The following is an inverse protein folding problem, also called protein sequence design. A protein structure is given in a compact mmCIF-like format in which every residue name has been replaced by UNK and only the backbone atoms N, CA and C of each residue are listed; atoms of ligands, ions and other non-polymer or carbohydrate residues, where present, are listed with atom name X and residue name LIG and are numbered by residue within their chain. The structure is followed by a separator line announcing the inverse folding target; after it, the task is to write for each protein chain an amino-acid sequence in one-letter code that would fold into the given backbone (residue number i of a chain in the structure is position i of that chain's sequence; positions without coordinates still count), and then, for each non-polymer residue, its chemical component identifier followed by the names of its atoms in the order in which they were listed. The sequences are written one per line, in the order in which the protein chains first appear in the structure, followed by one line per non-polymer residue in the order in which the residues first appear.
data_IF_491618805565
#
_entry.id   IF_491618805565
#
_cell.length_a   1.000
_cell.length_b   1.000
_cell.length_c   1.000
_cell.angle_alpha   90.00
_cell.angle_beta   90.00
_cell.angle_gamma   90.00
#
_symmetry.space_group_name_H-M   'P 1'
#
loop_
_entity.id
_entity.type
_entity.pdbx_description
1 polymer ?
#
# COMPACT_ATOMS: atom_id res chain seq x y z
N UNK A 1 -25.17 3.07 -22.37
CA UNK A 1 -23.99 2.65 -21.53
C UNK A 1 -23.99 4.49 -20.99
N UNK A 2 -23.65 4.50 -19.82
CA UNK A 2 -23.42 5.86 -19.09
C UNK A 2 -22.26 5.90 -19.10
N UNK A 3 -22.01 7.56 -19.02
CA UNK A 3 -20.47 8.00 -19.07
C UNK A 3 -19.83 7.45 -17.87
N UNK A 4 -20.46 6.98 -17.18
CA UNK A 4 -19.88 6.49 -15.46
C UNK A 4 -19.24 5.26 -16.38
N UNK A 5 -20.42 4.41 -16.44
CA UNK A 5 -19.75 2.70 -17.22
C UNK A 5 -18.82 2.84 -17.96
N UNK A 6 -18.62 3.76 -18.84
CA UNK A 6 -17.65 3.90 -19.67
C UNK A 6 -16.43 3.71 -18.94
N UNK A 7 -16.42 4.95 -17.88
CA UNK A 7 -15.30 5.23 -17.46
C UNK A 7 -14.61 4.39 -16.59
N UNK A 8 -15.56 3.10 -15.71
CA UNK A 8 -15.20 1.96 -15.34
C UNK A 8 -14.81 0.86 -15.97
N UNK A 9 -15.37 0.97 -17.18
CA UNK A 9 -15.01 -0.33 -17.98
C UNK A 9 -13.28 0.22 -18.66
N UNK A 10 -13.06 1.17 -18.91
CA UNK A 10 -11.90 2.14 -19.24
C UNK A 10 -10.75 1.99 -18.42
N UNK A 11 -11.58 1.95 -16.73
CA UNK A 11 -10.44 1.69 -15.79
C UNK A 11 -10.34 0.48 -15.57
N UNK A 12 -11.09 -0.63 -15.78
CA UNK A 12 -10.87 -2.04 -15.49
C UNK A 12 -9.53 -2.25 -16.26
N UNK A 13 -10.21 -2.15 -17.58
CA UNK A 13 -9.21 -2.18 -18.52
C UNK A 13 -7.62 -1.37 -18.49
N UNK A 14 -7.33 -0.52 -18.48
CA UNK A 14 -6.38 0.05 -17.94
C UNK A 14 -5.67 -0.77 -17.19
N UNK A 15 -6.01 -0.72 -15.63
CA UNK A 15 -6.27 -1.45 -14.75
C UNK A 15 -5.28 -2.97 -15.01
N UNK A 16 -6.33 -3.56 -15.79
CA UNK A 16 -5.42 -5.04 -16.24
C UNK A 16 -4.19 -5.09 -17.14
N UNK A 17 -4.51 -3.90 -18.35
CA UNK A 17 -3.22 -3.86 -18.74
C UNK A 17 -1.75 -3.69 -18.17
N UNK A 18 -1.94 -2.56 -17.44
CA UNK A 18 -0.68 -2.06 -16.52
C UNK A 18 -0.22 -3.02 -15.92
N UNK A 19 -0.62 -3.96 -14.91
CA UNK A 19 -1.02 -5.35 -14.05
C UNK A 19 -0.17 -6.67 -15.18
N UNK A 20 -0.83 -6.66 -16.22
CA UNK A 20 0.13 -7.72 -17.00
C UNK A 20 1.53 -6.81 -17.96
N UNK A 21 1.44 -5.62 -18.16
CA UNK A 21 3.04 -5.31 -18.67
C UNK A 21 3.85 -5.27 -17.60
N UNK A 22 3.75 -4.93 -15.95
CA UNK A 22 4.63 -5.36 -15.57
C UNK A 22 4.59 -6.67 -14.63
N UNK A 23 3.54 -7.20 -14.79
CA UNK A 23 3.96 -8.90 -14.92
C UNK A 23 4.50 -9.69 -15.71
N UNK A 24 4.69 -9.08 -16.96
CA UNK A 24 5.70 -9.45 -17.93
C UNK A 24 6.93 -9.14 -17.43
N UNK A 25 7.26 -7.66 -17.53
CA UNK A 25 8.62 -7.05 -17.05
C UNK A 25 8.79 -7.85 -15.77
N UNK A 26 8.25 -8.11 -15.01
CA UNK A 26 8.73 -8.92 -13.40
C UNK A 26 9.16 -10.19 -14.08
N UNK A 27 8.70 -10.74 -14.59
CA UNK A 27 8.94 -12.13 -15.28
C UNK A 27 10.32 -12.25 -15.39
N UNK A 28 11.33 -11.61 -16.39
CA UNK A 28 11.77 -11.71 -16.77
C UNK A 28 13.15 -12.05 -16.21
N UNK A 29 14.19 -13.20 -15.95
CA UNK A 29 14.60 -13.88 -15.54
C UNK A 29 14.26 -14.41 -13.65
N UNK A 30 12.83 -14.39 -14.08
CA UNK A 30 12.20 -15.31 -12.65
C UNK A 30 12.20 -16.71 -12.85
N UNK A 31 12.11 -17.12 -11.68
CA UNK A 31 11.35 -18.69 -11.20
C UNK A 31 10.60 -18.87 -11.85
N UNK A 32 10.31 -20.24 -12.44
CA UNK A 32 9.38 -20.53 -13.02
C UNK A 32 8.50 -22.23 -12.45
N UNK A 33 7.44 -22.50 -12.77
CA UNK A 33 6.60 -23.42 -12.74
C UNK A 33 5.76 -23.96 -13.43
N UNK A 34 6.70 -24.69 -14.58
CA UNK A 34 6.44 -25.47 -16.09
C UNK A 34 6.85 -23.74 -17.22
N UNK A 35 6.05 -23.39 -17.46
CA UNK A 35 6.60 -22.34 -18.52
C UNK A 35 6.07 -20.90 -17.92
N UNK A 36 5.12 -21.02 -16.54
CA UNK A 36 4.89 -19.77 -16.22
C UNK A 36 5.60 -18.88 -15.45
N UNK A 37 5.57 -18.25 -15.08
CA UNK A 37 6.90 -17.54 -14.07
C UNK A 37 5.73 -17.23 -12.56
N UNK A 38 6.59 -17.43 -11.86
CA UNK A 38 6.22 -17.15 -10.37
C UNK A 38 6.05 -15.44 -10.12
N UNK A 39 6.88 -14.68 -11.16
CA UNK A 39 6.25 -13.14 -10.58
C UNK A 39 5.18 -13.17 -11.10
N UNK A 40 4.53 -13.99 -12.72
CA UNK A 40 3.00 -13.55 -13.18
C UNK A 40 1.94 -14.64 -12.46
N UNK A 41 2.83 -15.34 -12.15
CA UNK A 41 1.29 -16.15 -10.67
C UNK A 41 1.23 -15.03 -9.80
N UNK A 42 1.75 -14.51 -9.24
CA UNK A 42 2.04 -13.70 -8.20
C UNK A 42 0.83 -12.51 -8.52
N UNK A 43 1.10 -12.05 -9.48
CA UNK A 43 0.16 -10.96 -10.37
C UNK A 43 -1.36 -11.33 -10.61
N UNK A 44 -1.32 -12.69 -11.14
CA UNK A 44 -2.29 -12.99 -11.42
C UNK A 44 -3.24 -13.68 -10.00
N UNK A 45 -2.40 -13.75 -9.11
CA UNK A 45 -3.02 -14.08 -7.84
C UNK A 45 -4.05 -12.81 -7.20
N UNK A 46 -2.94 -11.78 -7.23
CA UNK A 46 -3.42 -10.66 -6.34
C UNK A 46 -4.86 -10.07 -6.82
N UNK A 47 -5.18 -10.34 -8.15
CA UNK A 47 -6.16 -9.86 -9.19
C UNK A 47 -7.39 -11.28 -8.87
N UNK A 48 -6.81 -12.36 -8.98
CA UNK A 48 -7.68 -13.43 -8.35
C UNK A 48 -8.57 -13.57 -7.22
N UNK A 49 -7.48 -13.23 -6.41
CA UNK A 49 -8.24 -13.17 -4.72
C UNK A 49 -9.29 -12.03 -4.78
N UNK A 50 -8.71 -10.78 -5.02
CA UNK A 50 -9.76 -9.53 -4.84
C UNK A 50 -11.43 -9.74 -6.10
N UNK A 51 -10.93 -10.96 -6.89
CA UNK A 51 -12.15 -10.65 -7.77
C UNK A 51 -13.34 -11.68 -7.04
N UNK A 52 -12.61 -12.59 -6.77
CA UNK A 52 -13.27 -13.44 -5.68
C UNK A 52 -14.01 -13.01 -4.93
N UNK A 53 -13.29 -12.55 -4.06
CA UNK A 53 -13.42 -11.36 -2.47
C UNK A 53 -15.22 -10.31 -3.31
N UNK A 54 -14.81 -9.87 -4.08
CA UNK A 54 -15.90 -8.78 -4.86
C UNK A 54 -17.33 -9.74 -5.24
N UNK A 55 -17.63 -10.50 -5.20
CA UNK A 55 -18.55 -11.59 -5.77
C UNK A 55 -19.51 -11.42 -4.22
N UNK A 56 -18.92 -12.05 -3.09
CA UNK A 56 -20.10 -11.76 -1.92
C UNK A 56 -20.04 -10.14 -1.55
N UNK A 57 -19.26 -9.56 -1.58
CA UNK A 57 -19.15 -8.11 -0.88
C UNK A 57 -20.20 -7.62 -2.23
N UNK A 58 -20.20 -7.52 -3.50
CA UNK A 58 -21.21 -6.97 -4.28
C UNK A 58 -22.67 -7.69 -3.86
N UNK A 59 -22.77 -9.18 -3.29
CA UNK A 59 -23.99 -9.54 -3.19
C UNK A 59 -24.65 -8.67 -2.09
N UNK A 60 -24.12 -8.63 -0.94
CA UNK A 60 -24.01 -8.23 0.19
C UNK A 60 -24.08 -6.90 0.29
N UNK A 61 -23.27 -5.90 -0.92
CA UNK A 61 -23.21 -4.49 -0.53
C UNK A 61 -22.91 -3.80 0.14
N UNK A 62 -21.43 -4.63 0.62
CA UNK A 62 -20.57 -4.24 2.17
C UNK A 62 -19.51 -4.12 1.24
N UNK A 63 -18.21 -3.20 1.77
CA UNK A 63 -16.88 -3.31 1.66
C UNK A 63 -16.08 -3.39 3.35
N UNK A 64 -16.83 -4.50 4.05
CA UNK A 64 -16.24 -4.60 5.60
C UNK A 64 -15.12 -5.13 5.08
N UNK A 65 -14.94 -6.13 4.47
CA UNK A 65 -13.65 -6.61 4.14
C UNK A 65 -13.06 -6.58 3.38
N UNK A 66 -12.58 -5.28 2.53
CA UNK A 66 -11.68 -4.66 1.97
C UNK A 66 -10.81 -4.91 1.70
N UNK A 67 -10.34 -3.80 3.10
CA UNK A 67 -9.01 -3.49 3.68
C UNK A 67 -8.53 -4.96 4.04
N UNK A 68 -9.28 -5.95 4.76
CA UNK A 68 -8.55 -7.24 5.11
C UNK A 68 -8.53 -8.04 3.87
N UNK A 69 -9.18 -7.73 2.55
CA UNK A 69 -8.60 -8.38 1.56
C UNK A 69 -7.47 -7.79 1.12
N UNK A 70 -7.36 -7.03 0.95
CA UNK A 70 -6.00 -6.21 0.60
C UNK A 70 -4.76 -6.82 1.61
N UNK A 71 -5.13 -6.62 2.97
CA UNK A 71 -3.96 -7.59 3.36
C UNK A 71 -3.75 -9.00 3.75
N UNK A 72 -4.72 -9.56 3.30
CA UNK A 72 -4.18 -11.39 2.82
C UNK A 72 -3.89 -11.75 1.50
N UNK A 73 -3.59 -10.50 0.84
CA UNK A 73 -3.63 -10.94 -0.61
C UNK A 73 -2.06 -10.32 -0.54
N UNK A 74 -1.51 -9.24 0.09
CA UNK A 74 0.30 -9.41 0.28
C UNK A 74 0.90 -10.40 0.83
N UNK A 75 -0.36 -11.02 2.04
CA UNK A 75 0.39 -11.97 2.66
C UNK A 75 0.43 -13.43 2.00
N UNK A 76 -0.76 -13.18 1.39
CA UNK A 76 -0.85 -14.95 0.30
C UNK A 76 0.15 -14.68 -0.91
N UNK A 77 0.42 -13.44 -1.88
CA UNK A 77 1.22 -13.55 -3.02
C UNK A 77 2.30 -13.81 -2.49
N UNK A 78 3.23 -13.16 -1.12
CA UNK A 78 4.66 -12.78 -0.46
C UNK A 78 4.92 -14.98 -0.12
N UNK A 79 4.09 -15.08 0.14
CA UNK A 79 3.85 -16.79 0.55
C UNK A 79 4.09 -18.32 -0.68
N UNK A 80 3.51 -17.18 -1.60
CA UNK A 80 3.82 -18.04 -2.81
C UNK A 80 5.16 -17.62 -3.36
N UNK A 81 5.35 -16.31 -3.64
CA UNK A 81 6.43 -16.04 -4.06
C UNK A 81 7.83 -16.71 -3.29
N UNK A 82 7.66 -16.99 -1.91
CA UNK A 82 8.92 -17.89 -0.95
C UNK A 82 8.69 -19.08 -1.35
N UNK A 83 7.55 -19.49 -1.69
CA UNK A 83 7.13 -20.68 -1.65
C UNK A 83 7.49 -21.99 -2.97
N UNK A 84 7.12 -21.03 -3.92
CA UNK A 84 7.71 -21.69 -5.86
C UNK A 84 8.82 -20.81 -6.08
N UNK A 85 10.16 -20.22 -5.33
CA UNK A 85 11.14 -20.19 -5.84
C UNK A 85 12.18 -21.24 -4.73
N UNK A 86 12.65 -21.92 -5.46
CA UNK A 86 13.69 -23.23 -5.56
C UNK A 86 14.73 -22.61 -4.58
N UNK A 87 15.27 -21.67 -4.22
CA UNK A 87 16.06 -21.08 -3.69
C UNK A 87 15.78 -19.48 -2.95
N UNK A 88 15.58 -19.31 -1.96
CA UNK A 88 15.85 -18.21 -0.76
C UNK A 88 16.97 -17.68 -0.09
N UNK A 89 17.82 -16.51 -1.09
CA UNK A 89 18.64 -16.11 -0.34
C UNK A 89 18.72 -15.47 1.14
N UNK A 90 19.53 -14.92 1.55
CA UNK A 90 19.20 -13.89 3.25
C UNK A 90 18.46 -12.87 2.76
N UNK A 91 18.74 -11.90 1.21
CA UNK A 91 17.97 -10.91 1.31
C UNK A 91 16.56 -11.37 1.02
N UNK A 92 16.27 -12.58 0.06
CA UNK A 92 14.75 -12.83 -0.11
C UNK A 92 13.88 -12.87 1.04
N UNK A 93 14.65 -13.67 2.35
CA UNK A 93 14.22 -13.97 3.40
C UNK A 93 13.94 -12.88 4.62
N UNK A 94 14.91 -12.14 4.63
CA UNK A 94 14.37 -10.82 5.16
C UNK A 94 13.31 -9.81 4.47
N UNK A 95 13.11 -9.54 2.77
CA UNK A 95 12.01 -8.99 2.04
C UNK A 95 10.68 -9.71 2.65
N UNK A 96 11.00 -10.80 2.45
CA UNK A 96 9.80 -11.94 2.94
C UNK A 96 8.94 -11.22 4.37
N UNK A 97 9.97 -11.66 5.07
CA UNK A 97 9.55 -10.90 6.62
C UNK A 97 9.27 -9.56 6.94
N UNK A 98 9.84 -8.56 6.51
CA UNK A 98 9.29 -7.34 6.36
C UNK A 98 8.30 -7.10 5.88
N UNK A 99 7.49 -8.01 4.03
CA UNK A 99 6.18 -7.47 4.08
C UNK A 99 5.81 -8.41 4.25
N UNK A 100 5.52 -9.60 4.86
CA UNK A 100 4.76 -10.13 6.16
C UNK A 100 4.41 -8.87 7.33
N UNK A 101 5.38 -9.00 8.08
CA UNK A 101 5.19 -8.08 9.53
C UNK A 101 4.53 -6.61 9.09
N UNK A 102 5.24 -6.04 7.84
CA UNK A 102 4.45 -4.89 7.61
C UNK A 102 2.65 -5.24 7.33
N UNK A 103 2.40 -5.91 6.33
CA UNK A 103 0.82 -6.53 5.99
C UNK A 103 -0.07 -7.14 7.14
N UNK A 104 0.97 -7.80 8.18
CA UNK A 104 -0.14 -8.38 9.48
C UNK A 104 -0.14 -6.82 10.16
N UNK A 105 0.49 -6.63 10.73
CA UNK A 105 0.31 -5.03 11.23
C UNK A 105 -0.44 -4.57 10.52
N UNK A 106 -0.75 -3.70 9.35
CA UNK A 106 -1.37 -3.26 8.41
C UNK A 106 -3.00 -3.68 8.87
N UNK A 107 -2.84 -4.96 8.00
CA UNK A 107 -4.35 -5.23 8.60
C UNK A 107 -4.73 -5.57 9.91
N UNK A 108 -4.16 -6.37 10.53
CA UNK A 108 -4.76 -5.83 12.21
C UNK A 108 -5.31 -4.42 12.45
N UNK A 109 -4.70 -3.55 11.94
CA UNK A 109 -5.47 -2.29 12.33
C UNK A 109 -5.93 -1.72 11.97
N UNK A 110 -6.56 -1.95 10.19
CA UNK A 110 -7.50 -1.36 9.39
C UNK A 110 -8.93 -2.10 9.82
N UNK A 111 -8.52 -3.46 10.03
CA UNK A 111 -9.20 -4.26 10.50
C UNK A 111 -10.06 -4.22 11.92
N UNK A 112 -9.26 -3.50 12.55
CA UNK A 112 -9.94 -3.13 14.25
C UNK A 112 -10.65 -1.85 13.86
N UNK A 113 -10.12 -1.32 12.80
CA UNK A 113 -10.59 0.18 12.62
C UNK A 113 -11.89 0.12 12.20
N UNK A 114 -12.11 -0.24 11.34
CA UNK A 114 -13.48 -0.90 10.87
C UNK A 114 -14.49 -1.05 11.42
N UNK A 115 -13.90 -2.36 12.49
CA UNK A 115 -15.00 -3.01 13.28
C UNK A 115 -15.30 -1.86 14.71
N UNK A 116 -14.41 -0.90 14.64
CA UNK A 116 -14.94 0.04 15.46
C UNK A 116 -15.64 1.20 15.00
N UNK A 117 -15.24 1.94 13.82
CA UNK A 117 -16.54 2.80 12.71
C UNK A 117 -17.46 2.53 11.94
N UNK A 118 -17.45 0.93 12.33
CA UNK A 118 -18.94 0.12 11.44
C UNK A 118 -19.20 0.37 10.59
N UNK A 119 -18.19 1.54 9.49
CA UNK A 119 -18.39 1.37 7.98
C UNK A 119 -17.12 2.21 7.41
N UNK A 120 -17.24 2.39 6.35
CA UNK A 120 -15.91 2.90 5.28
C UNK A 120 -16.82 3.95 4.73
N UNK A 121 -17.35 4.99 4.59
CA UNK A 121 -17.94 6.34 3.78
C UNK A 121 -17.37 6.38 2.90
N UNK A 122 -16.36 6.37 2.38
CA UNK A 122 -15.60 5.97 0.76
C UNK A 122 -16.26 5.00 0.10
N UNK A 123 -17.18 4.30 0.12
CA UNK A 123 -17.41 2.90 -0.47
C UNK A 123 -19.17 3.31 -0.35
N UNK A 124 -20.08 4.37 0.40
CA UNK A 124 -21.42 4.55 0.51
C UNK A 124 -21.47 4.82 -1.17
N UNK A 125 -20.76 5.06 -1.67
CA UNK A 125 -21.58 5.60 -3.60
C UNK A 125 -21.21 4.56 -4.55
N UNK A 126 -20.04 3.65 -4.01
CA UNK A 126 -19.26 2.73 -4.80
C UNK A 126 -19.89 1.40 -4.91
N UNK A 127 -20.60 1.05 -3.55
CA UNK A 127 -21.17 -0.26 -3.48
C UNK A 127 -22.45 -0.65 -3.91
N UNK A 128 -23.16 0.72 -4.63
CA UNK A 128 -24.27 0.99 -4.85
C UNK A 128 -24.31 0.31 -6.65
N UNK A 129 -23.02 0.39 -7.21
CA UNK A 129 -22.91 0.18 -9.01
C UNK A 129 -21.78 -0.83 -8.75
N UNK A 130 -22.23 -1.88 -9.35
CA UNK A 130 -21.59 -3.09 -9.74
C UNK A 130 -20.22 -3.19 -10.05
N UNK A 131 -20.63 -2.13 -11.34
CA UNK A 131 -19.25 -1.72 -12.29
C UNK A 131 -17.96 -1.05 -11.51
N UNK A 132 -18.79 -0.29 -10.66
CA UNK A 132 -17.85 1.13 -9.86
C UNK A 132 -17.05 0.07 -8.79
N UNK A 133 -17.68 -0.80 -8.54
CA UNK A 133 -17.28 -1.50 -7.05
C UNK A 133 -16.02 -2.68 -7.84
N UNK A 134 -16.29 -3.16 -9.02
CA UNK A 134 -15.80 -3.91 -9.23
C UNK A 134 -14.25 -3.71 -9.71
N UNK A 135 -14.66 -2.37 -10.54
CA UNK A 135 -13.26 -1.09 -11.19
C UNK A 135 -12.53 -1.26 -9.43
N UNK A 136 -13.10 -0.80 -8.29
CA UNK A 136 -11.99 -0.70 -7.15
C UNK A 136 -11.29 -2.08 -6.47
N UNK A 137 -12.22 -3.49 -6.71
CA UNK A 137 -11.56 -4.34 -5.91
C UNK A 137 -10.29 -4.78 -7.00
N UNK A 138 -10.95 -4.97 -8.54
CA UNK A 138 -9.50 -4.77 -9.99
C UNK A 138 -8.38 -3.75 -9.33
N UNK A 139 -8.79 -2.61 -9.46
CA UNK A 139 -7.69 -1.89 -8.27
C UNK A 139 -6.83 -1.72 -7.49
N UNK A 140 -7.43 -2.74 -6.11
CA UNK A 140 -6.47 -3.27 -5.17
C UNK A 140 -5.64 -4.08 -5.80
N UNK A 141 -6.30 -5.18 -6.41
CA UNK A 141 -5.67 -6.13 -7.21
C UNK A 141 -3.65 -5.68 -7.75
N UNK A 142 -4.07 -4.60 -8.52
CA UNK A 142 -3.01 -3.64 -9.15
C UNK A 142 -2.31 -3.30 -7.77
N UNK A 143 -2.73 -2.83 -7.02
CA UNK A 143 -2.02 -1.50 -5.95
C UNK A 143 -1.16 -2.79 -5.24
N UNK A 144 -1.72 -4.00 -4.84
CA UNK A 144 -0.79 -5.38 -4.18
C UNK A 144 0.78 -5.53 -5.14
N UNK A 145 -0.25 -5.29 -6.46
CA UNK A 145 1.34 -6.08 -7.29
C UNK A 145 1.89 -4.70 -7.58
N UNK A 146 1.56 -3.15 -8.10
CA UNK A 146 2.71 -2.72 -7.85
C UNK A 146 3.48 -2.54 -6.98
N UNK A 147 2.73 -2.33 -5.39
CA UNK A 147 3.36 -2.25 -4.73
C UNK A 147 4.62 -3.23 -3.92
N UNK A 148 4.38 -4.93 -4.05
CA UNK A 148 5.28 -5.86 -4.55
C UNK A 148 6.18 -5.84 -5.30
N UNK A 149 5.82 -4.92 -6.28
CA UNK A 149 7.46 -5.58 -7.40
C UNK A 149 8.08 -5.38 -7.38
N UNK A 150 8.94 -4.41 -6.48
CA UNK A 150 10.81 -4.29 -5.58
C UNK A 150 10.68 -5.93 -5.41
N UNK A 151 9.67 -6.28 -4.17
CA UNK A 151 9.69 -7.49 -3.45
C UNK A 151 9.44 -8.93 -3.95
N UNK A 152 8.95 -8.65 -4.84
CA UNK A 152 8.70 -9.79 -5.74
C UNK A 152 9.56 -10.13 -6.70
N UNK A 153 10.73 -8.83 -7.21
CA UNK A 153 11.50 -9.03 -8.03
C UNK A 153 12.64 -9.96 -7.56
N UNK A 154 12.79 -9.47 -5.76
CA UNK A 154 13.91 -9.88 -5.18
C UNK A 154 13.86 -11.42 -4.75
N UNK A 155 12.74 -11.84 -4.54
CA UNK A 155 12.05 -12.33 -4.01
C UNK A 155 11.82 -13.76 -5.35
N UNK A 156 11.55 -13.47 -6.38
CA UNK A 156 11.24 -15.18 -7.65
C UNK A 156 12.37 -14.58 -8.57
N UNK A 157 13.31 -13.31 -8.77
CA UNK A 157 14.64 -13.53 -9.80
C UNK A 157 15.26 -14.56 -9.27
N UNK A 158 16.04 -14.83 -10.27
CA UNK A 158 17.21 -15.55 -10.35
C UNK A 158 18.79 -15.19 -10.15
N UNK A 159 19.17 -13.79 -10.14
CA UNK A 159 19.67 -13.32 -10.29
C UNK A 159 20.13 -12.84 -8.49
N UNK A 160 20.94 -13.73 -7.77
CA UNK A 160 21.51 -13.39 -6.14
C UNK A 160 22.32 -12.74 -6.20
N UNK A 161 22.84 -12.29 -5.35
CA UNK A 161 23.28 -11.35 -4.72
C UNK A 161 23.62 -11.33 -3.52
N UNK A 162 24.78 -11.34 -2.64
CA UNK A 162 25.48 -11.08 -1.45
C UNK A 162 24.59 -10.25 -0.09
N UNK A 163 24.17 -10.51 0.75
CA UNK A 163 23.40 -9.55 1.89
C UNK A 163 24.42 -8.41 2.05
N UNK A 164 24.88 -7.57 0.82
CA UNK A 164 26.02 -6.62 1.14
C UNK A 164 25.46 -5.25 1.57
N UNK A 165 26.06 -3.89 1.06
CA UNK A 165 25.60 -2.74 1.39
C UNK A 165 24.21 -2.83 0.88
N UNK A 166 23.62 -3.02 -0.14
CA UNK A 166 22.24 -2.26 -0.53
C UNK A 166 21.48 -3.00 0.36
N UNK A 167 21.44 -4.55 0.61
CA UNK A 167 20.66 -5.05 1.51
C UNK A 167 20.58 -4.29 2.79
N UNK A 168 21.45 -4.14 3.37
CA UNK A 168 22.02 -3.18 5.12
C UNK A 168 21.30 -1.82 5.21
N UNK A 169 21.48 -1.38 4.06
CA UNK A 169 21.16 0.07 3.95
C UNK A 169 18.99 0.21 3.55
N UNK A 170 18.78 -1.01 2.44
CA UNK A 170 17.37 -0.86 2.42
C UNK A 170 17.04 -1.66 3.41
N UNK A 171 17.19 -2.24 4.70
CA UNK A 171 16.86 -2.86 5.51
C UNK A 171 16.71 -1.91 6.58
N UNK A 172 17.75 -1.39 7.02
CA UNK A 172 17.28 0.10 8.21
C UNK A 172 16.78 1.48 7.35
N UNK A 173 16.68 1.59 6.18
CA UNK A 173 15.42 2.67 5.91
C UNK A 173 14.10 2.19 6.45
N UNK A 174 14.06 0.72 5.58
CA UNK A 174 12.82 0.30 6.09
C UNK A 174 12.23 0.23 7.55
N UNK A 175 13.17 -0.27 8.67
CA UNK A 175 12.99 0.11 9.62
C UNK A 175 12.64 0.94 9.81
N UNK A 176 12.91 1.86 9.96
CA UNK A 176 12.95 3.27 10.27
C UNK A 176 12.11 3.94 9.69
N UNK A 177 11.56 3.43 8.37
CA UNK A 177 10.03 3.82 8.19
C UNK A 177 8.91 3.44 8.60
N UNK A 178 9.19 2.12 8.87
CA UNK A 178 7.76 1.14 9.48
C UNK A 178 7.58 1.56 10.49
N UNK A 179 9.03 1.90 11.86
CA UNK A 179 8.81 2.79 12.80
C UNK A 179 8.13 3.72 12.74
N UNK A 180 8.18 4.60 12.02
CA UNK A 180 7.86 5.67 12.38
C UNK A 180 5.89 6.17 12.14
N UNK A 181 5.77 5.11 10.80
CA UNK A 181 4.14 4.49 10.61
C UNK A 181 3.67 4.13 11.51
N UNK A 182 4.37 3.05 12.12
CA UNK A 182 3.73 2.71 13.38
C UNK A 182 3.30 3.63 14.97
N UNK A 183 4.66 4.77 14.91
CA UNK A 183 4.59 5.36 15.89
C UNK A 183 3.39 6.40 15.90
N UNK A 184 3.08 6.57 14.58
CA UNK A 184 2.15 7.69 13.75
C UNK A 184 0.75 7.27 14.56
N UNK A 185 0.21 6.21 13.79
CA UNK A 185 -0.51 5.37 13.72
C UNK A 185 -1.33 5.01 15.03
N UNK A 186 0.00 4.93 15.95
CA UNK A 186 -0.52 4.72 17.69
C UNK A 186 -0.78 5.82 18.28
N UNK A 187 0.67 7.02 17.79
CA UNK A 187 -0.34 8.32 18.45
C UNK A 187 -1.70 8.66 18.09
N UNK A 188 -2.24 8.51 16.96
CA UNK A 188 -3.33 9.13 16.20
C UNK A 188 -4.48 8.38 16.83
N UNK A 189 -4.45 6.79 17.24
CA UNK A 189 -5.38 6.27 17.71
C UNK A 189 -5.24 6.35 19.36
N UNK A 190 -4.47 6.90 20.16
CA UNK A 190 -4.59 7.13 21.52
C UNK A 190 -5.52 8.57 21.54
N UNK A 191 -4.87 9.69 20.77
CA UNK A 191 -5.62 10.63 20.81
C UNK A 191 -6.96 10.54 20.36
N UNK A 192 -7.35 9.79 19.37
CA UNK A 192 -8.97 9.53 19.78
C UNK A 192 -9.61 8.81 20.40
N UNK A 193 -8.80 7.80 21.04
CA UNK A 193 -9.32 6.65 21.79
C UNK A 193 -9.94 8.10 23.69
N UNK A 194 -9.29 9.25 23.76
CA UNK A 194 -8.82 10.20 24.60
C UNK A 194 -10.44 10.99 24.49
N UNK A 195 -11.70 10.94 25.22
CA UNK A 195 -13.03 11.30 25.18
C UNK A 195 -12.71 13.06 25.33
N UNK A 196 -11.24 13.46 26.15
CA UNK A 196 -11.01 15.17 25.79
C UNK A 196 -10.47 15.88 24.34
N UNK A 197 -10.55 14.88 23.52
CA UNK A 197 -10.40 14.87 22.33
C UNK A 197 -11.31 15.25 21.30
N UNK A 198 -12.48 15.04 21.48
CA UNK A 198 -13.38 14.35 20.91
C UNK A 198 -13.64 15.57 19.99
N UNK A 199 -13.94 15.86 19.10
CA UNK A 199 -13.92 16.92 18.18
C UNK A 199 -12.81 17.42 17.38
N UNK A 200 -11.72 17.21 17.89
CA UNK A 200 -10.48 17.76 17.84
C UNK A 200 -9.56 16.80 16.63
N UNK A 201 -8.58 17.97 16.70
CA UNK A 201 -7.12 17.25 15.48
C UNK A 201 -5.95 17.13 16.32
N UNK A 202 -5.54 16.23 16.23
CA UNK A 202 -3.86 15.77 16.89
C UNK A 202 -2.86 16.78 15.95
N UNK A 203 -2.22 17.40 16.96
CA UNK A 203 -0.96 18.42 16.47
C UNK A 203 0.18 18.31 17.54
N UNK A 204 0.44 16.98 18.26
CA UNK A 204 1.46 16.71 18.97
C UNK A 204 2.05 15.61 18.43
N UNK A 205 3.12 15.20 19.26
CA UNK A 205 4.19 13.97 18.78
C UNK A 205 4.97 14.33 17.18
N UNK A 206 4.87 13.12 16.54
CA UNK A 206 5.06 13.06 14.93
C UNK A 206 4.53 13.98 14.17
N UNK A 207 3.24 14.03 14.28
CA UNK A 207 1.88 15.37 14.34
C UNK A 207 2.15 16.41 14.22
N UNK A 208 3.34 16.85 15.16
CA UNK A 208 3.89 18.22 14.95
C UNK A 208 4.73 18.65 14.05
N UNK A 209 5.24 17.10 13.48
CA UNK A 209 6.54 17.61 11.97
C UNK A 209 5.85 17.41 11.03
N UNK A 210 5.20 16.44 10.80
CA UNK A 210 4.06 16.25 9.82
C UNK A 210 2.95 15.99 9.60
N UNK A 211 1.85 16.53 8.77
CA UNK A 211 0.84 16.45 8.65
C UNK A 211 -0.17 14.85 8.41
N UNK A 212 1.03 14.46 8.26
CA UNK A 212 1.16 13.03 7.74
C UNK A 212 2.16 12.39 7.38
N UNK A 213 2.37 11.91 8.82
CA UNK A 213 3.69 10.95 9.24
C UNK A 213 3.63 9.60 9.11
N UNK A 214 2.80 9.06 8.99
CA UNK A 214 2.68 7.60 8.74
C UNK A 214 3.04 7.43 7.23
N UNK A 215 1.88 8.24 6.41
CA UNK A 215 2.27 8.14 4.78
C UNK A 215 4.09 8.04 4.35
N UNK A 216 4.67 9.22 5.14
CA UNK A 216 5.89 9.44 5.16
C UNK A 216 6.83 8.08 5.27
N UNK A 217 6.34 7.22 6.87
CA UNK A 217 7.17 6.12 7.12
C UNK A 217 6.74 5.33 6.09
N UNK A 218 5.54 5.06 5.64
CA UNK A 218 4.84 4.15 4.26
C UNK A 218 5.85 4.33 2.90
N UNK A 219 5.82 5.55 2.75
CA UNK A 219 7.00 5.88 1.83
C UNK A 219 8.36 5.21 1.61
N UNK A 220 8.84 5.92 3.16
CA UNK A 220 10.47 5.82 3.24
C UNK A 220 10.86 3.93 3.50
N UNK A 221 9.59 3.13 4.25
CA UNK A 221 10.06 1.52 3.77
C UNK A 221 9.93 0.64 2.86
N UNK A 222 8.81 1.26 1.85
CA UNK A 222 8.86 0.94 0.37
C UNK A 222 10.43 1.02 -0.50
N UNK A 223 10.66 2.96 -0.24
CA UNK A 223 11.83 3.39 -0.74
C UNK A 223 12.93 1.68 -0.18
N UNK A 224 13.03 1.65 1.12
CA UNK A 224 13.92 0.90 1.68
C UNK A 224 14.06 -0.58 0.53
N UNK A 225 12.78 -0.94 0.33
CA UNK A 225 12.57 -2.38 -0.31
C UNK A 225 13.28 -2.08 -1.50
N UNK A 226 13.40 -0.88 -2.31
CA UNK A 226 13.54 -0.39 -3.74
C UNK A 226 15.35 -0.51 -3.52
N UNK A 227 15.51 0.00 -2.52
CA UNK A 227 16.92 -0.22 -2.51
C UNK A 227 17.94 -1.25 -2.48
N UNK A 228 17.10 -2.34 -1.46
CA UNK A 228 16.97 -4.10 -1.32
C UNK A 228 17.30 -4.88 -3.04
N UNK A 229 16.34 -3.79 -3.82
CA UNK A 229 16.02 -4.83 -5.18
C UNK A 229 17.33 -4.44 -6.12
N UNK A 230 18.04 -3.10 -6.00
CA UNK A 230 18.68 -2.23 -7.04
C UNK A 230 19.71 -3.75 -7.66
N UNK A 231 20.70 -4.29 -6.42
CA UNK A 231 21.83 -5.14 -7.69
C UNK A 231 21.35 -6.29 -7.97
N UNK A 232 19.69 -6.72 -7.74
CA UNK A 232 19.55 -7.69 -8.64
C UNK A 232 18.73 -7.64 -9.06
N UNK A 233 18.12 -5.86 -9.92
CA UNK A 233 17.65 -6.14 -11.19
C UNK A 233 18.63 -5.84 -12.12
N UNK A 234 17.84 -6.74 -13.43
CA UNK A 234 18.97 -6.61 -14.70
C UNK A 234 17.21 -6.68 -16.05
N UNK A 235 18.10 -6.39 -17.20
CA UNK A 235 16.36 -6.40 -17.89
C UNK A 235 15.28 -5.69 -17.87
N UNK A 236 14.42 -6.02 -17.74
CA UNK A 236 13.05 -5.23 -17.96
C UNK A 236 12.36 -5.44 -16.56
N UNK A 237 13.69 -6.01 -15.66
CA UNK A 237 13.30 -6.07 -13.96
C UNK A 237 13.21 -4.41 -13.65
N UNK A 238 13.86 -4.20 -14.19
CA UNK A 238 14.27 -2.57 -13.75
C UNK A 238 12.55 -1.71 -13.76
N UNK A 239 11.57 -2.20 -14.36
CA UNK A 239 10.02 -1.59 -14.26
C UNK A 239 9.97 -2.34 -12.99
N UNK A 240 10.15 -2.81 -12.14
CA UNK A 240 9.31 -2.69 -10.80
C UNK A 240 9.43 -2.24 -9.74
N UNK A 241 10.59 -1.11 -9.79
CA UNK A 241 10.71 -0.09 -9.31
C UNK A 241 9.30 1.22 -9.61
N UNK A 242 8.48 0.41 -10.33
CA UNK A 242 7.38 1.28 -9.89
C UNK A 242 6.72 1.67 -8.84
N UNK A 243 7.08 0.16 -7.91
CA UNK A 243 6.71 0.02 -6.58
C UNK A 243 6.65 1.86 -5.32
N UNK A 244 8.10 2.48 -5.67
CA UNK A 244 7.90 3.49 -4.49
C UNK A 244 7.55 4.54 -5.30
N UNK A 245 7.66 4.90 -6.54
CA UNK A 245 6.95 5.36 -7.72
C UNK A 245 5.43 5.39 -7.33
N UNK A 246 5.08 4.14 -7.33
CA UNK A 246 3.40 4.19 -7.18
C UNK A 246 2.68 4.27 -5.93
N UNK A 247 3.83 3.91 -4.73
CA UNK A 247 3.47 4.33 -3.33
C UNK A 247 3.33 5.88 -3.29
N UNK A 248 4.19 6.61 -3.75
CA UNK A 248 4.35 7.93 -3.64
C UNK A 248 2.80 8.63 -4.45
N UNK A 249 3.05 8.14 -5.65
CA UNK A 249 1.48 8.39 -6.54
C UNK A 249 0.35 8.32 -6.04
N UNK A 250 0.05 7.50 -4.92
CA UNK A 250 -1.11 6.78 -4.86
C UNK A 250 -0.96 7.73 -3.49
N UNK A 251 -0.54 7.63 -2.57
CA UNK A 251 -0.48 8.82 -1.60
C UNK A 251 -0.67 9.67 -1.28
N UNK A 252 -0.02 10.73 -2.14
CA UNK A 252 0.70 12.07 -2.78
C UNK A 252 -0.59 12.38 -3.09
N UNK A 253 -1.22 11.95 -4.67
CA UNK A 253 -1.85 12.41 -5.62
C UNK A 253 -2.93 11.79 -5.60
N UNK A 254 -3.22 10.67 -5.19
CA UNK A 254 -4.42 9.90 -6.01
C UNK A 254 -5.85 9.40 -4.84
N UNK A 255 -5.40 8.95 -3.91
CA UNK A 255 -6.21 8.29 -2.13
C UNK A 255 -6.06 9.12 -1.36
N UNK A 256 -4.76 9.11 -0.78
CA UNK A 256 -4.12 9.39 0.73
C UNK A 256 -4.24 10.66 0.82
N UNK A 257 -3.26 11.94 0.94
CA UNK A 257 -3.36 13.53 1.30
C UNK A 257 -4.59 14.20 0.63
N UNK A 258 -4.72 14.25 -0.83
CA UNK A 258 -6.19 14.79 -0.87
C UNK A 258 -7.12 14.59 -0.63
N UNK A 259 -7.77 13.35 -0.22
CA UNK A 259 -8.96 12.91 0.28
C UNK A 259 -8.95 13.29 1.66
N UNK A 260 -7.80 13.48 2.55
CA UNK A 260 -7.70 13.65 4.28
C UNK A 260 -7.89 15.09 4.28
N UNK A 261 -7.05 16.05 3.89
CA UNK A 261 -6.84 17.20 3.82
C UNK A 261 -8.41 17.64 3.40
N UNK A 262 -8.80 17.63 2.34
CA UNK A 262 -10.20 17.87 2.14
C UNK A 262 -11.09 17.55 2.90
N UNK A 263 -11.17 16.47 4.07
CA UNK A 263 -11.87 15.92 5.25
C UNK A 263 -11.49 16.12 6.38
N UNK A 264 -10.58 17.08 6.35
CA UNK A 264 -9.62 17.68 7.65
C UNK A 264 -10.90 19.11 7.52
N UNK A 265 -10.42 19.95 6.29
CA UNK A 265 -10.52 21.44 5.69
C UNK A 265 -11.79 21.05 5.70
N UNK A 266 -12.92 20.25 4.99
CA UNK A 266 -14.56 20.63 5.63
C UNK A 266 -15.10 20.55 6.85
N UNK A 267 -14.25 19.69 7.78
CA UNK A 267 -14.54 19.62 9.53
C UNK A 267 -14.18 20.49 10.21
N UNK A 268 -12.82 21.30 10.31
CA UNK A 268 -11.70 22.28 10.63
C UNK A 268 -11.72 23.73 10.27
N UNK A 269 -11.78 23.55 8.80
CA UNK A 269 -11.42 24.62 8.06
C UNK A 269 -12.00 26.44 8.39
N UNK A 270 -12.46 26.28 8.88
CA UNK A 270 -12.93 27.68 10.15
C UNK A 270 -12.28 27.84 10.95
N UNK A 271 -11.54 26.87 11.37
CA UNK A 271 -10.75 26.92 13.03
C UNK A 271 -9.82 27.73 12.65
N UNK A 272 -9.39 28.78 13.40
CA UNK A 272 -8.55 29.67 13.71
C UNK A 272 -7.13 28.60 13.64
N UNK A 273 -7.35 27.49 15.03
CA UNK A 273 -5.65 26.90 15.49
C UNK A 273 -5.62 25.86 14.48
N UNK A 274 -6.63 25.52 13.53
CA UNK A 274 -6.23 24.35 12.54
C UNK A 274 -5.44 25.09 11.42
N UNK A 275 -5.95 26.46 10.91
CA UNK A 275 -5.22 27.16 9.88
C UNK A 275 -4.21 27.63 10.51
N UNK A 276 -3.82 27.88 11.56
CA UNK A 276 -2.25 27.89 12.11
C UNK A 276 -2.09 26.30 11.72
N UNK A 277 -2.38 25.51 12.43
CA UNK A 277 -1.60 24.20 12.34
C UNK A 277 -1.25 24.14 10.66
N UNK A 278 -2.33 24.03 9.97
CA UNK A 278 -1.79 23.63 8.13
C UNK A 278 -0.66 24.75 7.90
N UNK A 279 -0.41 25.95 8.17
CA UNK A 279 0.53 26.76 7.36
C UNK A 279 1.56 26.35 8.34
N UNK A 280 2.06 26.34 9.66
CA UNK A 280 3.19 25.86 10.30
C UNK A 280 4.10 24.42 10.06
N UNK A 281 2.65 23.41 9.57
CA UNK A 281 3.37 22.19 9.69
C UNK A 281 3.49 22.11 8.35
N UNK A 282 4.64 20.86 7.65
CA UNK A 282 4.55 20.43 6.32
C UNK A 282 3.48 19.13 6.53
N UNK A 283 3.35 19.26 5.07
CA UNK A 283 2.19 17.87 4.80
C UNK A 283 2.58 16.84 4.46
N UNK A 284 4.21 16.32 4.02
CA UNK A 284 4.82 15.26 3.98
C UNK A 284 6.18 14.96 4.70
N UNK A 285 6.87 15.61 4.70
CA UNK A 285 8.55 15.20 5.07
C UNK A 285 8.49 16.08 6.41
N UNK A 286 8.87 15.56 7.69
CA UNK A 286 8.72 15.62 8.56
C UNK A 286 9.88 16.80 8.99
N UNK A 287 9.67 17.89 9.44
CA UNK A 287 10.49 19.25 9.98
C UNK A 287 10.25 19.64 11.66
N UNK A 288 11.11 19.98 12.22
CA UNK A 288 10.93 20.57 13.69
C UNK A 288 10.07 21.29 13.73
N UNK A 289 8.91 21.26 14.97
CA UNK A 289 8.49 22.16 15.11
C UNK A 289 8.97 23.57 14.69
N UNK A 290 8.39 24.63 14.29
CA UNK A 290 9.12 26.08 14.31
C UNK A 290 8.65 26.45 15.57
N UNK A 291 9.14 27.21 16.82
CA UNK A 291 9.20 27.72 17.88
C UNK A 291 8.25 29.15 18.19
#
# INVERSE_FOLDING_TARGET
MSKQQRTSIVGIILAIVVGVLVALAGSDGSWTVGSISVFALCGALAYLINWVAFVPANIAKTEHYFDLTGSITYITVTLLAAALSDELDARSVVVTVMVLVWALRLGTFLFRRVRRDGRDGRFDAIKVDPLRFFLTWTLQGLWVLLTLACALAIITGLDREEFGMFAIVGTIVWIIGFAIEVAADRQKSAFKQDPANDGRFITSGLWAWSRHPNYFGEITLWLGVAVMALPVLSGWRWVTLISPVFVVLLLTRISGIPMLERRAAKRWGDEAEFQEYVARTPVLVPRPPSR
#
